data_IF_801745978771
#
_entry.id   IF_801745978771
#
_cell.length_a   1.000
_cell.length_b   1.000
_cell.length_c   1.000
_cell.angle_alpha   90.00
_cell.angle_beta   90.00
_cell.angle_gamma   90.00
#
_symmetry.space_group_name_H-M   'P 1'
#
loop_
_entity.id
_entity.type
_entity.pdbx_description
1 polymer ?
#
# COMPACT_ATOMS: atom_id res chain seq x y z
N UNK A 1 26.95 -14.90 -12.65
CA UNK A 1 26.08 -13.50 -12.29
C UNK A 1 24.71 -13.38 -12.82
N UNK A 2 23.73 -14.26 -12.62
CA UNK A 2 22.23 -14.04 -13.24
C UNK A 2 21.61 -12.92 -12.65
N UNK A 3 21.15 -11.84 -13.46
CA UNK A 3 20.36 -10.70 -13.37
C UNK A 3 18.82 -11.24 -13.46
N UNK A 4 18.30 -12.01 -11.97
CA UNK A 4 17.04 -12.05 -12.14
C UNK A 4 16.11 -11.26 -12.70
N UNK A 5 15.91 -10.69 -13.51
CA UNK A 5 15.10 -9.74 -13.87
C UNK A 5 13.32 -10.65 -13.50
N UNK A 6 13.37 -9.52 -12.04
CA UNK A 6 12.08 -9.73 -10.95
C UNK A 6 10.92 -8.58 -12.02
N UNK A 7 9.85 -9.50 -12.96
CA UNK A 7 8.87 -9.27 -13.28
C UNK A 7 8.54 -8.46 -12.80
N UNK A 8 7.92 -6.73 -13.36
CA UNK A 8 7.56 -6.12 -13.08
C UNK A 8 5.18 -6.37 -12.65
N UNK A 9 5.34 -7.28 -11.96
CA UNK A 9 3.80 -6.86 -11.75
C UNK A 9 3.45 -5.83 -10.99
N UNK A 10 2.58 -5.26 -11.81
CA UNK A 10 1.49 -4.27 -11.35
C UNK A 10 0.84 -4.95 -10.55
N UNK A 11 0.57 -5.33 -9.04
CA UNK A 11 -0.65 -5.84 -8.56
C UNK A 11 -1.23 -5.21 -8.01
N UNK A 12 -1.11 -3.63 -7.18
CA UNK A 12 -2.86 -2.85 -7.00
C UNK A 12 -3.12 -1.96 -8.48
N UNK A 13 -2.29 -2.12 -9.18
CA UNK A 13 -3.34 -1.40 -10.70
C UNK A 13 -4.24 -2.49 -11.08
N UNK A 14 -4.49 -3.78 -10.91
CA UNK A 14 -5.39 -4.68 -10.86
C UNK A 14 -6.61 -4.50 -9.82
N UNK A 15 -5.87 -4.66 -8.26
CA UNK A 15 -7.41 -4.59 -7.13
C UNK A 15 -7.72 -3.04 -7.24
N UNK A 16 -6.85 -1.87 -7.89
CA UNK A 16 -7.71 -0.54 -7.84
C UNK A 16 -8.67 -0.62 -8.94
N UNK A 17 -8.85 -1.45 -9.95
CA UNK A 17 -9.46 -1.56 -11.30
C UNK A 17 -10.65 -2.24 -10.86
N UNK A 18 -10.72 -3.33 -10.07
CA UNK A 18 -11.33 -4.05 -9.41
C UNK A 18 -12.17 -3.42 -8.49
N UNK A 19 -11.76 -2.77 -7.69
CA UNK A 19 -12.80 -1.66 -6.64
C UNK A 19 -13.04 -0.64 -6.67
N UNK A 20 -12.67 -0.03 -8.14
CA UNK A 20 -13.40 1.13 -8.85
C UNK A 20 -14.52 0.27 -9.87
N UNK A 21 -14.05 -0.73 -10.30
CA UNK A 21 -15.65 -1.27 -11.20
C UNK A 21 -16.69 -1.61 -9.91
N UNK A 22 -16.32 -2.48 -8.57
CA UNK A 22 -17.01 -2.48 -7.54
C UNK A 22 -18.06 -1.84 -7.24
N UNK A 23 -17.41 -0.32 -6.97
CA UNK A 23 -17.90 0.81 -6.45
C UNK A 23 -19.01 1.18 -8.12
N UNK A 24 -18.57 1.48 -9.02
CA UNK A 24 -19.43 1.29 -10.02
C UNK A 24 -20.59 0.71 -10.16
N UNK A 25 -20.21 -0.29 -9.93
CA UNK A 25 -21.46 -1.65 -10.25
C UNK A 25 -22.48 -1.34 -9.10
N UNK A 26 -21.85 -0.66 -8.02
CA UNK A 26 -22.62 -0.67 -6.69
C UNK A 26 -23.67 0.74 -7.20
N UNK A 27 -23.08 1.67 -7.63
CA UNK A 27 -23.45 2.99 -7.70
C UNK A 27 -24.94 2.98 -9.39
N UNK A 28 -24.63 2.04 -10.00
CA UNK A 28 -25.26 1.85 -11.03
C UNK A 28 -26.70 0.49 -10.80
N UNK A 29 -26.22 -0.14 -9.77
CA UNK A 29 -27.18 -1.40 -8.87
C UNK A 29 -28.31 -0.39 -8.06
N UNK A 30 -27.65 0.88 -7.43
CA UNK A 30 -28.49 1.41 -6.92
C UNK A 30 -29.01 2.78 -7.75
N UNK A 31 -28.88 3.16 -8.65
CA UNK A 31 -29.40 3.90 -10.18
C UNK A 31 -30.32 3.21 -10.37
N UNK A 32 -30.33 1.77 -11.13
CA UNK A 32 -31.25 0.76 -11.26
C UNK A 32 -32.61 0.85 -10.55
N UNK A 33 -32.23 0.54 -9.33
CA UNK A 33 -33.19 0.04 -8.24
C UNK A 33 -34.10 1.40 -8.07
N UNK A 34 -33.37 2.59 -7.86
CA UNK A 34 -34.19 4.33 -7.56
C UNK A 34 -35.34 4.22 -8.89
N UNK A 35 -34.23 3.78 -10.18
CA UNK A 35 -35.66 3.97 -11.13
C UNK A 35 -36.67 3.05 -11.67
N UNK A 36 -36.74 1.91 -10.88
CA UNK A 36 -37.45 0.81 -10.44
C UNK A 36 -38.90 0.84 -9.52
N UNK A 37 -38.20 1.60 -8.72
CA UNK A 37 -38.93 2.06 -7.67
C UNK A 37 -39.79 3.22 -8.16
N UNK A 38 -39.56 4.04 -8.42
CA UNK A 38 -39.90 4.86 -9.25
C UNK A 38 -40.84 4.67 -10.21
N UNK A 39 -40.79 3.52 -11.58
CA UNK A 39 -41.93 3.38 -12.16
C UNK A 39 -42.88 2.91 -11.54
N UNK A 40 -42.37 2.21 -10.51
CA UNK A 40 -43.35 0.83 -9.76
C UNK A 40 -44.30 2.35 -8.71
N UNK A 41 -43.62 3.29 -8.42
CA UNK A 41 -44.53 4.28 -7.51
C UNK A 41 -45.33 4.74 -8.68
N UNK A 42 -44.88 5.42 -9.89
CA UNK A 42 -45.82 6.37 -10.86
C UNK A 42 -47.10 5.01 -11.33
N UNK A 43 -46.65 3.74 -11.48
CA UNK A 43 -47.60 2.72 -11.74
C UNK A 43 -49.08 2.75 -10.66
N UNK A 44 -48.53 2.50 -9.24
CA UNK A 44 -49.34 2.44 -8.47
C UNK A 44 -50.45 4.15 -8.11
N UNK A 45 -49.55 5.04 -8.40
CA UNK A 45 -50.30 6.28 -7.65
C UNK A 45 -50.62 7.22 -9.22
N UNK A 46 -51.31 6.71 -9.95
CA UNK A 46 -51.84 7.55 -11.20
C UNK A 46 -51.16 9.02 -11.32
N UNK A 47 -50.13 9.46 -11.11
CA UNK A 47 -49.53 10.49 -11.08
C UNK A 47 -49.55 11.48 -12.88
N UNK A 48 -50.80 12.05 -13.02
CA UNK A 48 -51.45 12.60 -13.99
C UNK A 48 -50.61 13.68 -14.63
N UNK A 49 -49.54 14.30 -13.67
CA UNK A 49 -49.10 15.57 -13.87
C UNK A 49 -47.38 14.95 -14.58
N UNK A 50 -47.52 15.09 -15.60
CA UNK A 50 -46.31 14.89 -16.83
C UNK A 50 -44.83 15.65 -16.33
N UNK A 51 -44.98 16.99 -15.36
CA UNK A 51 -43.81 17.95 -15.37
C UNK A 51 -43.17 17.54 -13.96
N UNK A 52 -43.52 17.18 -13.33
CA UNK A 52 -42.73 17.26 -12.01
C UNK A 52 -42.12 15.38 -11.99
N UNK A 53 -42.21 14.77 -12.69
CA UNK A 53 -42.13 12.94 -12.97
C UNK A 53 -40.75 12.65 -13.61
N UNK A 54 -39.93 13.72 -13.92
CA UNK A 54 -39.05 13.07 -14.62
C UNK A 54 -37.80 14.13 -13.99
N UNK A 55 -38.48 15.33 -13.31
CA UNK A 55 -37.25 15.91 -12.72
C UNK A 55 -36.52 15.52 -11.28
N UNK A 56 -37.57 15.17 -10.49
CA UNK A 56 -37.00 14.18 -9.22
C UNK A 56 -36.49 13.18 -9.53
N UNK A 57 -36.47 12.08 -10.47
CA UNK A 57 -35.24 11.08 -10.53
C UNK A 57 -34.21 11.35 -11.21
N UNK A 58 -34.17 12.27 -11.91
CA UNK A 58 -32.57 13.01 -12.40
C UNK A 58 -31.89 13.65 -11.20
N UNK A 59 -32.80 14.41 -10.68
CA UNK A 59 -31.78 15.02 -9.37
C UNK A 59 -31.62 14.55 -8.36
N UNK A 60 -32.49 13.10 -7.74
CA UNK A 60 -31.88 12.07 -6.91
C UNK A 60 -31.13 11.26 -7.45
N UNK A 61 -30.83 10.88 -9.13
CA UNK A 61 -29.69 10.30 -9.55
C UNK A 61 -28.19 10.82 -9.46
N UNK A 62 -28.20 12.41 -9.74
CA UNK A 62 -27.30 13.20 -10.28
C UNK A 62 -26.72 13.09 -8.85
N UNK A 63 -27.90 13.26 -7.74
CA UNK A 63 -27.04 13.61 -6.10
C UNK A 63 -26.53 12.32 -5.68
N UNK A 64 -27.06 11.51 -5.64
CA UNK A 64 -26.31 9.82 -5.51
C UNK A 64 -24.95 9.51 -6.15
N UNK A 65 -25.10 10.11 -7.14
CA UNK A 65 -23.74 9.39 -8.39
C UNK A 65 -22.74 10.69 -7.80
N UNK A 66 -22.85 11.92 -7.21
CA UNK A 66 -21.79 12.87 -6.95
C UNK A 66 -21.66 12.21 -5.00
N UNK A 67 -22.60 12.10 -4.58
CA UNK A 67 -22.34 11.26 -3.28
C UNK A 67 -20.80 9.78 -3.24
N UNK A 68 -21.66 9.25 -4.50
CA UNK A 68 -21.33 8.03 -4.94
C UNK A 68 -19.42 7.93 -4.74
N UNK A 69 -18.97 9.29 -5.47
CA UNK A 69 -18.02 9.67 -6.38
C UNK A 69 -17.33 9.99 -5.33
N UNK A 70 -17.63 11.04 -4.26
CA UNK A 70 -17.17 11.57 -3.49
C UNK A 70 -16.71 10.57 -1.96
N UNK A 71 -17.88 9.68 -1.80
CA UNK A 71 -17.18 8.29 -1.19
C UNK A 71 -15.95 7.52 -1.56
N UNK A 72 -15.95 7.46 -2.85
CA UNK A 72 -15.31 6.27 -3.50
C UNK A 72 -13.83 7.37 -3.36
N UNK A 73 -13.62 8.65 -3.72
CA UNK A 73 -12.11 9.53 -3.44
C UNK A 73 -12.19 9.68 -1.69
N UNK A 74 -12.77 9.31 -1.03
CA UNK A 74 -12.46 9.54 0.54
C UNK A 74 -12.09 7.85 1.02
N UNK A 75 -12.84 7.19 0.55
CA UNK A 75 -12.37 5.95 0.55
C UNK A 75 -10.83 5.29 0.20
N UNK A 76 -10.51 5.73 -1.21
CA UNK A 76 -9.27 5.63 -1.91
C UNK A 76 -8.26 6.37 -1.54
N UNK A 77 -8.26 7.37 -1.16
CA UNK A 77 -7.05 8.46 -0.44
C UNK A 77 -7.12 8.16 0.71
N UNK A 78 -8.19 7.79 1.75
CA UNK A 78 -8.30 7.54 2.98
C UNK A 78 -7.54 5.87 3.43
N UNK A 79 -7.83 4.97 2.81
CA UNK A 79 -7.20 3.48 3.18
C UNK A 79 -6.50 2.69 2.19
N UNK A 80 -6.70 3.36 0.21
CA UNK A 80 -6.16 2.06 -0.57
C UNK A 80 -4.77 3.06 -0.72
N UNK A 81 -4.66 4.24 -0.82
CA UNK A 81 -3.16 4.83 -1.66
C UNK A 81 -2.40 4.55 -0.57
N UNK A 82 -2.88 4.79 0.96
CA UNK A 82 -1.66 4.30 2.08
C UNK A 82 -1.05 2.84 1.64
N UNK A 83 -2.45 1.69 1.84
CA UNK A 83 -2.01 0.40 2.34
C UNK A 83 -1.08 -0.26 0.37
N UNK A 84 -1.40 0.83 -0.31
CA UNK A 84 -0.11 0.46 -1.80
C UNK A 84 1.23 0.91 -1.49
N UNK A 85 1.49 2.18 -0.93
CA UNK A 85 2.70 2.65 -0.59
C UNK A 85 3.38 1.55 0.61
N UNK A 86 2.13 1.06 1.76
CA UNK A 86 3.11 -0.04 2.74
C UNK A 86 3.40 -0.80 2.05
N UNK A 87 2.60 -1.44 0.96
CA UNK A 87 2.89 -2.67 0.36
C UNK A 87 4.41 -2.39 -0.69
N UNK A 88 5.01 -1.79 -1.23
CA UNK A 88 5.77 -1.31 -1.88
C UNK A 88 6.93 -0.70 -0.68
N UNK A 89 6.91 0.20 0.30
CA UNK A 89 7.67 -0.27 1.38
C UNK A 89 7.94 -1.52 2.18
N UNK A 90 7.27 -2.39 2.48
CA UNK A 90 7.67 -3.60 2.80
C UNK A 90 8.38 -4.32 1.80
N UNK A 91 8.40 -4.81 0.59
CA UNK A 91 9.18 -4.82 -0.84
C UNK A 91 10.31 -4.54 -0.48
N UNK A 92 10.62 -3.46 -0.29
CA UNK A 92 11.80 -2.91 -0.17
C UNK A 92 12.54 -3.16 0.93
N UNK A 93 12.09 -3.36 2.26
CA UNK A 93 12.51 -3.86 3.00
C UNK A 93 12.75 -5.71 3.12
N UNK A 94 11.92 -6.24 2.33
CA UNK A 94 12.53 -7.79 2.28
C UNK A 94 13.45 -7.64 1.10
N UNK A 95 14.16 -6.72 0.49
CA UNK A 95 15.07 -6.34 -0.69
C UNK A 95 16.49 -5.99 0.08
N UNK A 96 16.17 -5.80 1.57
CA UNK A 96 17.25 -4.85 2.34
C UNK A 96 17.42 -3.25 2.63
N UNK A 97 16.67 -2.81 2.36
CA UNK A 97 16.74 -1.58 2.03
C UNK A 97 15.73 -1.32 3.47
N UNK A 98 16.53 -1.20 4.49
CA UNK A 98 15.85 -0.71 5.78
C UNK A 98 15.98 0.61 5.92
N UNK A 99 16.54 1.34 5.05
CA UNK A 99 16.19 3.14 5.14
C UNK A 99 14.77 3.39 4.92
N UNK A 100 14.06 2.68 4.27
CA UNK A 100 12.49 3.00 3.83
C UNK A 100 11.47 3.37 4.60
N UNK A 101 11.09 4.61 4.75
CA UNK A 101 10.02 4.68 5.47
C UNK A 101 8.49 5.33 4.91
N UNK A 102 7.42 5.12 5.53
CA UNK A 102 5.68 4.93 4.50
C UNK A 102 5.12 6.57 5.83
N UNK A 103 5.14 7.42 4.73
CA UNK A 103 4.62 8.83 5.25
C UNK A 103 2.97 8.61 5.57
N UNK A 104 2.68 8.89 6.64
CA UNK A 104 1.02 8.94 7.37
C UNK A 104 0.36 10.15 6.38
N UNK A 105 0.59 10.54 5.32
CA UNK A 105 -0.26 11.30 4.70
C UNK A 105 -1.50 10.66 4.01
N UNK A 106 -2.30 11.59 4.49
CA UNK A 106 -3.64 10.67 4.01
C UNK A 106 -4.10 9.44 4.57
N UNK A 107 -3.26 8.60 5.58
CA UNK A 107 -3.94 7.18 6.06
C UNK A 107 -4.55 7.94 7.09
N UNK A 108 -5.81 7.18 7.58
CA UNK A 108 -6.43 7.29 8.84
C UNK A 108 -6.90 6.00 9.64
N UNK A 109 -7.08 6.04 10.49
CA UNK A 109 -7.54 4.77 11.77
C UNK A 109 -6.15 3.78 11.76
N UNK A 110 -6.81 2.63 11.27
CA UNK A 110 -5.94 1.50 12.05
C UNK A 110 -5.04 1.59 10.54
N UNK A 111 -4.88 2.11 9.32
CA UNK A 111 -3.86 2.11 8.66
C UNK A 111 -3.16 3.40 8.83
N UNK A 112 -3.12 4.20 10.02
CA UNK A 112 -2.07 4.93 10.34
C UNK A 112 -1.15 4.36 11.59
N UNK A 113 -1.69 3.23 12.06
CA UNK A 113 -1.43 2.33 13.19
C UNK A 113 -0.23 1.42 12.67
N UNK A 114 -0.95 0.50 11.61
CA UNK A 114 -0.13 -0.09 10.86
C UNK A 114 1.37 0.72 10.06
N UNK A 115 1.14 1.64 9.67
CA UNK A 115 2.19 2.52 9.15
C UNK A 115 3.13 3.43 10.51
N UNK A 116 2.80 3.11 11.27
CA UNK A 116 3.82 3.75 12.41
C UNK A 116 4.56 2.35 13.08
N UNK A 117 3.88 1.58 12.81
CA UNK A 117 4.30 -0.27 13.48
C UNK A 117 5.21 -0.59 12.23
N UNK A 118 4.59 -0.72 11.20
CA UNK A 118 6.19 -0.78 10.12
C UNK A 118 7.26 0.31 10.35
N UNK A 119 6.89 1.35 10.26
CA UNK A 119 8.77 2.11 10.26
C UNK A 119 9.07 2.08 11.80
N UNK A 120 8.69 1.72 12.67
CA UNK A 120 9.57 1.45 13.79
C UNK A 120 9.94 -0.04 13.67
N UNK A 121 9.54 -1.07 12.99
CA UNK A 121 10.29 -2.31 12.69
C UNK A 121 11.53 -1.89 11.85
N UNK A 122 11.22 -1.04 10.49
CA UNK A 122 12.05 -1.17 10.06
C UNK A 122 13.31 -0.56 10.34
N UNK A 123 13.17 0.50 11.57
CA UNK A 123 13.86 1.19 12.26
C UNK A 123 15.02 -0.06 13.33
N UNK A 124 13.84 -0.53 13.78
CA UNK A 124 14.94 -1.95 14.38
C UNK A 124 15.64 -2.53 13.44
N UNK A 125 15.12 -3.03 12.70
CA UNK A 125 15.97 -3.74 11.23
C UNK A 125 17.26 -3.37 10.96
N UNK A 126 17.17 -1.93 10.54
CA UNK A 126 18.06 -0.82 10.28
C UNK A 126 19.56 -1.01 11.26
N UNK A 127 18.73 -0.88 12.59
CA UNK A 127 19.32 -0.96 13.94
C UNK A 127 20.07 -2.22 14.25
N UNK A 128 19.98 -3.44 13.64
CA UNK A 128 20.67 -4.54 13.58
C UNK A 128 21.50 -4.76 12.35
N UNK A 129 21.23 -4.49 11.58
CA UNK A 129 21.68 -4.51 10.07
C UNK A 129 23.28 -3.53 10.34
N UNK A 130 23.28 -2.44 11.06
CA UNK A 130 24.08 -1.69 11.74
C UNK A 130 24.98 -2.40 12.54
N UNK A 131 24.34 -2.78 13.51
CA UNK A 131 25.17 -3.33 14.65
C UNK A 131 26.35 -4.85 13.65
N UNK A 132 25.19 -5.42 13.12
CA UNK A 132 26.13 -6.74 12.07
C UNK A 132 27.19 -5.94 11.55
N UNK A 133 27.09 -5.00 10.60
CA UNK A 133 28.27 -4.46 10.01
C UNK A 133 29.42 -4.46 11.02
N UNK A 134 29.04 -3.89 12.07
CA UNK A 134 29.99 -2.73 12.84
C UNK A 134 30.92 -3.94 13.10
N UNK A 135 29.79 -5.33 13.94
CA UNK A 135 30.48 -6.48 14.59
C UNK A 135 31.59 -6.81 13.44
N UNK A 136 31.16 -7.25 12.14
CA UNK A 136 31.92 -8.09 11.29
C UNK A 136 32.95 -7.26 10.96
N UNK A 137 33.11 -6.07 10.93
CA UNK A 137 34.31 -5.01 10.73
C UNK A 137 35.32 -5.14 11.57
N UNK A 138 35.16 -5.02 13.13
CA UNK A 138 35.63 -5.01 14.50
C UNK A 138 36.17 -6.28 14.40
N UNK A 139 35.19 -7.52 14.25
CA UNK A 139 36.11 -8.88 14.04
C UNK A 139 36.95 -8.97 13.10
N UNK A 140 36.71 -8.39 11.64
CA UNK A 140 37.97 -8.62 10.62
C UNK A 140 39.13 -7.73 10.97
N UNK A 141 39.14 -6.71 12.14
CA UNK A 141 40.42 -6.18 12.25
C UNK A 141 40.67 -6.85 13.59
N UNK A 142 40.39 -7.36 14.39
CA UNK A 142 40.89 -8.24 15.52
C UNK A 142 41.16 -9.65 14.81
N UNK A 143 41.09 -10.17 14.56
CA UNK A 143 41.44 -11.61 13.65
C UNK A 143 42.79 -11.28 13.07
N UNK A 144 42.32 -9.78 12.25
CA UNK A 144 43.80 -9.96 11.33
C UNK A 144 45.30 -9.67 12.17
N UNK A 145 45.21 -9.11 13.43
CA UNK A 145 46.32 -8.87 14.07
C UNK A 145 46.67 -10.03 14.55
N UNK A 146 46.32 -11.23 15.27
CA UNK A 146 46.93 -12.48 15.87
C UNK A 146 47.48 -13.19 14.67
N UNK A 147 46.66 -13.07 13.27
CA UNK A 147 47.03 -13.98 12.40
C UNK A 147 48.26 -13.51 11.77
N UNK A 148 48.42 -11.94 11.23
CA UNK A 148 49.47 -11.34 11.03
C UNK A 148 51.05 -11.93 11.93
N UNK A 149 50.90 -12.09 13.66
CA UNK A 149 51.82 -12.40 14.51
C UNK A 149 52.16 -14.07 14.50
N UNK A 150 51.24 -14.94 14.27
CA UNK A 150 51.11 -16.58 13.76
C UNK A 150 51.67 -16.57 12.83
N UNK A 151 52.06 -16.04 11.62
CA UNK A 151 52.51 -15.97 10.47
C UNK A 151 54.04 -15.44 10.30
N UNK A 152 53.72 -14.33 11.50
CA UNK A 152 55.52 -13.47 11.58
C UNK A 152 56.36 -14.64 12.39
N UNK A 153 55.50 -15.15 13.28
CA UNK A 153 56.42 -16.13 14.01
C UNK A 153 56.82 -17.72 13.24
N UNK A 154 55.75 -18.29 12.60
CA UNK A 154 55.65 -19.16 11.16
C UNK A 154 56.84 -19.16 10.39
N UNK A 155 56.97 -17.66 10.03
CA UNK A 155 57.88 -17.42 8.91
C UNK A 155 59.60 -17.62 9.44
N UNK A 156 59.43 -16.74 11.21
CA UNK A 156 60.78 -16.69 11.58
C UNK A 156 61.56 -18.49 12.05
N UNK A 157 60.64 -19.04 12.27
CA UNK A 157 60.77 -20.70 11.97
C UNK A 157 60.83 -21.47 11.03
N UNK A 158 61.07 -21.02 9.92
CA UNK A 158 61.13 -21.57 8.74
C UNK A 158 62.53 -20.65 7.87
N UNK A 159 63.43 -19.69 8.84
CA UNK A 159 64.43 -19.32 8.38
C UNK A 159 65.44 -19.94 8.91
N UNK A 160 66.55 -20.71 7.95
CA UNK A 160 67.57 -21.38 9.02
C UNK A 160 68.61 -20.84 10.24
#
# INVERSE_FOLDING_TARGET
MRRNKVKKENPPARLLGTMILLVLGLVVAYATLALGILFLVRRLVHLEDKSYTLLWPILILSVSAILGVLLAIFIFRGYLAPLSRLMKATKAVAAGDYSVRVELRGARGEVAAYIHSFNKMAEELASVELLRSDFVNTFSHEFKTPLISIRGFAKLLQSP
#
